data_IF_215406336410
#
_entry.id   IF_215406336410
#
_cell.length_a   1.000
_cell.length_b   1.000
_cell.length_c   1.000
_cell.angle_alpha   90.00
_cell.angle_beta   90.00
_cell.angle_gamma   90.00
#
_symmetry.space_group_name_H-M   'P 1'
#
loop_
_entity.id
_entity.type
_entity.pdbx_description
1 polymer ?
#
# COMPACT_ATOMS: atom_id res chain seq x y z
N UNK A 1 4.55 26.54 5.33
CA UNK A 1 3.92 25.57 4.90
C UNK A 1 4.13 23.98 5.54
N UNK A 2 3.06 23.22 5.47
CA UNK A 2 3.26 21.69 6.37
C UNK A 2 3.00 20.62 5.33
N UNK A 3 3.78 20.16 4.69
CA UNK A 3 3.81 18.71 3.99
C UNK A 3 3.49 17.80 4.75
N UNK A 4 2.57 16.82 3.83
CA UNK A 4 2.50 15.18 4.42
C UNK A 4 2.60 14.30 3.60
N UNK A 5 3.25 13.15 3.95
CA UNK A 5 3.48 11.89 2.69
C UNK A 5 1.90 10.88 3.00
N UNK A 6 1.30 10.98 2.34
CA UNK A 6 0.42 9.91 1.74
C UNK A 6 0.67 8.62 1.08
N UNK A 7 0.41 7.53 1.61
CA UNK A 7 0.60 6.41 1.31
C UNK A 7 -0.61 5.57 1.33
N UNK A 8 -0.87 4.50 -0.03
CA UNK A 8 -1.96 3.88 -0.16
C UNK A 8 -1.60 2.65 0.04
N UNK A 9 -0.63 2.18 0.13
CA UNK A 9 -0.06 0.78 0.54
C UNK A 9 -0.74 -0.61 -0.18
N UNK A 10 -0.41 -0.20 -1.86
CA UNK A 10 -1.21 -1.36 -2.60
C UNK A 10 -0.71 -2.59 -2.45
N UNK A 11 -1.74 -3.56 -3.23
CA UNK A 11 -0.77 -4.68 -3.54
C UNK A 11 -0.77 -4.71 -4.72
N UNK A 12 0.71 -4.59 -5.34
CA UNK A 12 1.31 -4.77 -6.57
C UNK A 12 1.14 -6.28 -7.74
N UNK A 13 1.06 -6.97 -7.58
CA UNK A 13 1.32 -8.64 -7.14
C UNK A 13 0.30 -9.09 -7.72
N UNK A 14 -0.90 -8.16 -8.17
CA UNK A 14 -2.08 -8.77 -9.19
C UNK A 14 -1.59 -9.14 -10.39
N UNK A 15 -2.17 -10.78 -10.80
CA UNK A 15 -1.47 -11.12 -12.55
C UNK A 15 -2.00 -9.89 -13.43
N UNK A 16 -1.05 -10.14 -14.35
CA UNK A 16 -1.17 -8.93 -15.41
C UNK A 16 -2.41 -8.83 -16.37
N UNK A 17 -3.50 -9.99 -16.50
CA UNK A 17 -3.83 -10.63 -16.87
C UNK A 17 -5.25 -10.52 -16.12
N UNK A 18 -5.78 -9.93 -14.86
CA UNK A 18 -6.82 -9.53 -14.12
C UNK A 18 -7.23 -8.04 -14.37
N UNK A 19 -8.51 -8.63 -14.92
CA UNK A 19 -9.53 -7.31 -15.51
C UNK A 19 -10.78 -7.37 -15.03
N UNK A 20 -10.96 -7.54 -13.55
CA UNK A 20 -11.47 -7.41 -12.63
C UNK A 20 -11.50 -5.85 -11.63
N UNK A 21 -12.38 -5.96 -10.72
CA UNK A 21 -12.28 -4.28 -9.88
C UNK A 21 -11.59 -4.32 -8.71
N UNK A 22 -10.17 -4.17 -9.20
CA UNK A 22 -9.39 -4.15 -8.15
C UNK A 22 -9.14 -3.10 -7.10
N UNK A 23 -9.96 -1.74 -7.12
CA UNK A 23 -10.08 -0.81 -6.18
C UNK A 23 -11.75 -1.09 -5.56
N UNK A 24 -12.82 -1.93 -5.99
CA UNK A 24 -13.95 -2.59 -5.17
C UNK A 24 -14.27 -3.81 -4.54
N UNK A 25 -13.69 -5.16 -5.21
CA UNK A 25 -13.77 -5.91 -4.53
C UNK A 25 -12.38 -7.06 -5.38
N UNK A 26 -11.50 -6.90 -4.71
CA UNK A 26 -10.39 -8.08 -4.95
C UNK A 26 -10.79 -9.27 -4.32
N UNK A 27 -10.36 -10.66 -5.27
CA UNK A 27 -10.07 -11.64 -4.61
C UNK A 27 -9.65 -12.18 -3.87
N UNK A 28 -9.18 -12.63 -2.49
CA UNK A 28 -8.35 -12.64 -1.50
C UNK A 28 -7.82 -13.78 -1.77
N UNK A 29 -7.66 -14.99 -3.10
CA UNK A 29 -6.70 -15.45 -2.98
C UNK A 29 -5.82 -15.31 -4.40
N UNK A 30 -5.81 -13.78 -5.00
CA UNK A 30 -4.64 -13.43 -5.38
C UNK A 30 -3.31 -12.70 -3.91
N UNK A 31 -3.66 -13.16 -3.03
CA UNK A 31 -2.84 -12.39 -1.60
C UNK A 31 -1.84 -13.80 -1.92
N UNK A 32 -0.45 -13.24 -1.70
CA UNK A 32 0.79 -14.22 -0.84
C UNK A 32 0.86 -13.51 0.46
N UNK A 33 0.93 -13.94 1.65
CA UNK A 33 1.10 -13.51 2.86
C UNK A 33 2.77 -13.70 2.76
N UNK A 34 3.52 -14.46 2.51
CA UNK A 34 5.16 -14.69 2.20
C UNK A 34 5.30 -13.02 1.45
N UNK A 35 5.42 -13.04 0.57
CA UNK A 35 5.09 -11.32 -0.51
C UNK A 35 4.70 -10.30 0.13
N UNK A 36 3.14 -10.48 1.12
CA UNK A 36 3.23 -9.31 1.76
C UNK A 36 3.56 -8.66 2.64
N UNK A 37 4.37 -9.99 3.55
CA UNK A 37 5.05 -9.76 4.96
C UNK A 37 6.29 -8.80 4.56
N UNK A 38 6.92 -9.04 3.41
CA UNK A 38 8.28 -8.10 2.37
C UNK A 38 7.59 -6.68 2.27
N UNK A 39 6.76 -7.10 1.08
CA UNK A 39 5.55 -5.29 1.24
C UNK A 39 5.67 -4.88 1.69
N UNK A 40 4.76 -5.17 2.80
CA UNK A 40 4.42 -4.49 4.09
C UNK A 40 5.58 -3.81 5.06
N UNK A 41 6.80 -4.22 4.83
CA UNK A 41 7.98 -3.61 5.66
C UNK A 41 8.55 -2.57 5.24
N UNK A 42 8.66 -2.74 3.64
CA UNK A 42 9.29 -2.02 2.34
C UNK A 42 8.18 -0.67 2.91
N UNK A 43 6.54 -0.64 2.69
CA UNK A 43 5.88 0.29 3.31
C UNK A 43 6.33 1.47 4.41
N UNK A 44 6.43 0.27 5.44
CA UNK A 44 7.08 0.96 6.70
C UNK A 44 8.23 1.96 6.69
N UNK A 45 9.32 1.52 5.92
CA UNK A 45 10.64 1.33 5.69
C UNK A 45 10.22 2.81 5.04
N UNK A 46 9.64 3.19 3.75
CA UNK A 46 8.96 4.31 3.20
C UNK A 46 8.10 5.28 3.67
N UNK A 47 7.62 4.90 4.71
CA UNK A 47 7.04 5.91 5.67
C UNK A 47 7.92 6.43 6.88
N UNK A 48 9.01 5.57 7.31
CA UNK A 48 9.92 6.07 8.21
C UNK A 48 11.07 7.13 7.14
N UNK A 49 11.16 7.05 5.94
CA UNK A 49 11.76 7.18 5.01
C UNK A 49 11.14 9.05 4.97
N UNK A 50 9.80 9.12 4.90
CA UNK A 50 9.35 10.43 5.23
C UNK A 50 9.81 11.57 6.44
N UNK A 51 10.23 11.09 7.13
CA UNK A 51 10.74 11.73 8.29
C UNK A 51 12.06 11.65 8.03
N UNK A 52 13.08 11.21 7.49
CA UNK A 52 14.19 11.40 6.94
C UNK A 52 14.39 12.30 5.54
N UNK A 53 13.36 12.69 4.91
CA UNK A 53 12.98 13.55 3.65
C UNK A 53 12.40 15.31 4.37
N UNK A 54 12.16 14.95 6.01
CA UNK A 54 11.45 16.67 6.25
C UNK A 54 10.09 16.21 6.22
N UNK A 55 8.91 15.65 5.82
CA UNK A 55 7.35 15.65 6.25
C UNK A 55 7.08 15.76 7.18
N UNK A 56 6.23 17.16 7.87
CA UNK A 56 5.52 17.10 8.85
C UNK A 56 4.84 16.17 9.12
N UNK A 57 4.68 15.04 8.56
CA UNK A 57 3.79 13.68 8.83
C UNK A 57 3.30 13.04 8.23
N UNK A 58 3.05 11.46 8.25
CA UNK A 58 2.53 10.85 7.49
C UNK A 58 1.01 9.98 7.52
N UNK A 59 0.60 9.98 6.28
CA UNK A 59 -1.17 9.24 6.13
C UNK A 59 -1.04 8.80 5.47
N UNK A 60 -2.14 7.92 6.52
CA UNK A 60 -2.18 6.35 5.64
C UNK A 60 -4.02 6.29 5.79
N UNK A 61 -4.52 5.58 4.68
CA UNK A 61 -5.80 5.26 3.95
C UNK A 61 -6.67 4.11 5.50
N UNK A 62 -7.78 4.26 5.49
CA UNK A 62 -8.13 2.51 5.85
C UNK A 62 -9.00 1.67 4.97
N UNK A 63 -8.36 0.49 5.11
CA UNK A 63 -8.21 -0.60 4.14
C UNK A 63 -9.39 -1.23 3.67
N UNK A 64 -10.25 -1.27 2.84
CA UNK A 64 -11.66 -2.30 2.83
C UNK A 64 -11.10 -3.28 1.79
N UNK A 65 -10.10 -3.89 2.10
CA UNK A 65 -10.11 -5.39 0.95
C UNK A 65 -10.21 -5.13 -0.19
N UNK A 66 -9.18 -4.38 -0.78
CA UNK A 66 -8.93 -4.39 -2.21
C UNK A 66 -7.29 -4.23 -2.54
N UNK A 67 -7.34 -4.22 -4.09
CA UNK A 67 -5.88 -4.26 -4.14
C UNK A 67 -5.18 -2.71 -3.83
N UNK A 68 -5.76 -1.89 -3.93
CA UNK A 68 -4.75 -0.13 -4.10
C UNK A 68 -4.34 0.46 -2.72
N UNK A 69 -4.92 -0.30 -1.77
CA UNK A 69 -5.26 0.73 -0.46
C UNK A 69 -6.62 0.77 0.23
#
# INVERSE_FOLDING_TARGET
MKFFMFHLMPWPYLPETYVGPAWVKCPNGFYDGRRGHGLYNRYLDELIRAEALGFDGVCVNEHHANAYG
#
